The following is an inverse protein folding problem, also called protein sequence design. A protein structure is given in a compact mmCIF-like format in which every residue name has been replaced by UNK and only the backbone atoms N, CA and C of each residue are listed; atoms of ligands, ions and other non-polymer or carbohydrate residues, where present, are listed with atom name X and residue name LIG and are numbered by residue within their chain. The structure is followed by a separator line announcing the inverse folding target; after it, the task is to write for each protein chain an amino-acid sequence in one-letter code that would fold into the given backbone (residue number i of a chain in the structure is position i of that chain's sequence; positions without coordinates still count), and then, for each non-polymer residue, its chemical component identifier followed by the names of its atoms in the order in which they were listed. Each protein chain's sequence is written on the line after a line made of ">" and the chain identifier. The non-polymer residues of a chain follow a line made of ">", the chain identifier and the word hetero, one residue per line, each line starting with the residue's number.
data_IF_151695510697
#
_entry.id   IF_151695510697
#
_cell.length_a   1.000
_cell.length_b   1.000
_cell.length_c   1.000
_cell.angle_alpha   90.00
_cell.angle_beta   90.00
_cell.angle_gamma   90.00
#
_symmetry.space_group_name_H-M   'P 1'
#
loop_
_entity.id
_entity.type
_entity.pdbx_description
1 polymer ?
#
# COMPACT_ATOMS: atom_id res chain seq x y z
N UNK A 1 -5.41 -20.25 6.38
CA UNK A 1 -4.44 -19.93 6.71
C UNK A 1 -3.46 -20.68 5.71
N UNK A 2 -3.46 -19.79 4.51
CA UNK A 2 -2.83 -20.51 3.25
C UNK A 2 -1.44 -20.11 3.91
N UNK A 3 -0.41 -21.08 4.67
CA UNK A 3 0.69 -20.85 4.72
C UNK A 3 1.74 -20.53 3.78
N UNK A 4 1.61 -20.80 2.45
CA UNK A 4 1.80 -20.40 1.52
C UNK A 4 2.48 -18.94 0.88
N UNK A 5 0.65 -18.24 1.42
CA UNK A 5 1.17 -16.85 1.38
C UNK A 5 1.83 -15.92 2.31
N UNK A 6 1.55 -16.83 3.52
CA UNK A 6 2.11 -15.95 4.93
C UNK A 6 3.97 -15.86 4.50
N UNK A 7 4.44 -16.89 3.55
CA UNK A 7 5.53 -17.39 3.46
C UNK A 7 6.14 -16.24 1.77
N UNK A 8 5.22 -16.33 1.29
CA UNK A 8 5.16 -15.08 0.38
C UNK A 8 5.24 -13.84 0.30
N UNK A 9 4.33 -13.54 1.73
CA UNK A 9 4.86 -11.61 1.82
C UNK A 9 6.08 -11.87 2.23
N UNK A 10 6.47 -12.95 2.65
CA UNK A 10 8.31 -12.68 3.90
C UNK A 10 8.88 -12.88 2.85
N UNK A 11 8.71 -12.99 1.36
CA UNK A 11 9.79 -13.14 0.56
C UNK A 11 10.54 -14.89 0.12
N UNK A 12 9.56 -15.98 1.22
CA UNK A 12 10.08 -17.07 1.25
C UNK A 12 9.08 -17.97 0.41
N UNK A 13 9.20 -19.26 -0.13
CA UNK A 13 8.43 -20.12 -0.77
C UNK A 13 8.69 -19.82 -2.43
N UNK A 14 10.04 -19.25 -2.55
CA UNK A 14 10.07 -18.62 -4.31
C UNK A 14 10.37 -19.43 -4.75
N UNK A 15 10.43 -19.58 -6.05
CA UNK A 15 10.98 -20.60 -6.90
C UNK A 15 12.43 -20.38 -7.25
N UNK A 16 13.54 -21.01 -7.20
CA UNK A 16 15.02 -20.49 -7.44
C UNK A 16 15.30 -19.57 -7.92
N UNK A 17 14.45 -19.77 -9.37
CA UNK A 17 14.60 -18.82 -10.14
C UNK A 17 14.11 -17.40 -10.41
N UNK A 18 12.65 -17.39 -9.74
CA UNK A 18 12.01 -16.42 -9.36
C UNK A 18 12.92 -15.57 -8.19
N UNK A 19 13.72 -15.87 -7.34
CA UNK A 19 14.55 -15.77 -6.26
C UNK A 19 16.02 -14.92 -6.50
N UNK A 20 16.33 -15.91 -8.06
CA UNK A 20 17.68 -15.29 -8.55
C UNK A 20 17.27 -14.07 -9.10
N UNK A 21 15.95 -13.83 -10.05
CA UNK A 21 16.18 -12.90 -10.22
C UNK A 21 15.43 -11.47 -10.05
N UNK A 22 14.68 -12.10 -8.64
CA UNK A 22 14.58 -10.76 -7.68
C UNK A 22 16.08 -10.53 -6.83
N UNK A 23 17.14 -11.13 -6.75
CA UNK A 23 18.21 -10.90 -6.01
C UNK A 23 18.97 -9.93 -7.38
N UNK A 24 18.53 -10.35 -8.38
CA UNK A 24 19.54 -9.78 -9.58
C UNK A 24 18.95 -8.07 -9.71
N UNK A 25 18.02 -8.02 -9.98
CA UNK A 25 17.18 -6.99 -9.35
C UNK A 25 17.54 -6.00 -8.47
N UNK A 26 17.30 -6.38 -7.39
CA UNK A 26 18.08 -5.39 -6.20
C UNK A 26 19.67 -5.37 -5.59
N UNK A 27 20.48 -6.25 -6.97
CA UNK A 27 22.10 -5.71 -6.77
C UNK A 27 22.06 -4.64 -8.11
N UNK A 28 21.13 -4.56 -8.93
CA UNK A 28 21.01 -3.69 -9.80
C UNK A 28 20.04 -2.31 -9.84
N UNK A 29 19.91 -2.20 -8.49
CA UNK A 29 18.82 -1.22 -8.77
C UNK A 29 19.99 0.27 -9.31
N UNK A 30 20.67 0.46 -9.21
CA UNK A 30 21.16 1.39 -9.68
C UNK A 30 21.28 1.72 -11.33
N UNK A 31 20.89 0.91 -12.23
CA UNK A 31 21.18 0.52 -13.57
C UNK A 31 19.25 0.29 -13.86
N UNK A 32 18.43 0.79 -14.27
CA UNK A 32 17.55 0.61 -14.42
C UNK A 32 16.82 -0.02 -15.11
N UNK A 33 17.11 -0.22 -16.05
CA UNK A 33 17.32 -0.95 -18.04
C UNK A 33 17.43 -2.40 -16.90
N UNK A 34 18.71 -3.04 -16.81
CA UNK A 34 18.81 -4.16 -16.45
C UNK A 34 17.83 -4.82 -15.17
N UNK A 35 17.77 -4.10 -14.25
CA UNK A 35 17.07 -3.98 -13.12
C UNK A 35 15.79 -4.41 -13.37
N UNK A 36 14.90 -3.44 -14.64
CA UNK A 36 13.60 -3.89 -14.96
C UNK A 36 13.84 -5.39 -15.93
N UNK A 37 15.27 -5.04 -17.09
CA UNK A 37 14.63 -6.79 -17.40
C UNK A 37 14.95 -8.03 -16.32
N UNK A 38 15.15 -8.04 -14.85
CA UNK A 38 15.13 -9.42 -14.36
C UNK A 38 14.32 -9.39 -13.36
N UNK A 39 13.14 -7.76 -12.90
CA UNK A 39 12.04 -8.12 -12.61
C UNK A 39 11.26 -8.70 -13.61
N UNK A 40 11.15 -8.13 -15.00
CA UNK A 40 10.21 -8.82 -16.14
C UNK A 40 10.39 -10.22 -16.42
N UNK A 41 11.62 -10.93 -15.89
CA UNK A 41 12.08 -12.24 -15.64
C UNK A 41 11.05 -12.82 -14.60
N UNK A 42 11.15 -12.47 -13.38
CA UNK A 42 10.37 -12.47 -12.27
C UNK A 42 9.42 -12.49 -12.49
N UNK A 43 8.17 -11.89 -13.08
CA UNK A 43 7.38 -11.66 -13.47
C UNK A 43 7.12 -12.53 -14.37
N UNK A 44 7.37 -12.92 -15.05
CA UNK A 44 7.05 -14.01 -16.36
C UNK A 44 6.79 -15.45 -15.77
N UNK A 45 7.99 -15.76 -14.31
CA UNK A 45 7.77 -17.29 -13.92
C UNK A 45 6.46 -17.32 -12.44
N UNK A 46 6.42 -15.78 -12.14
CA UNK A 46 5.80 -15.86 -10.92
C UNK A 46 4.73 -14.48 -10.74
N UNK A 47 3.63 -14.78 -11.78
CA UNK A 47 3.14 -12.88 -11.83
C UNK A 47 2.49 -12.63 -10.60
N UNK A 48 1.95 -13.13 -9.69
CA UNK A 48 0.50 -12.82 -8.92
C UNK A 48 1.51 -12.83 -7.70
N UNK A 49 3.09 -13.18 -7.49
CA UNK A 49 3.40 -13.85 -6.55
C UNK A 49 4.04 -12.52 -5.52
N UNK A 50 3.42 -12.48 -4.22
CA UNK A 50 3.29 -10.70 -3.35
C UNK A 50 5.10 -10.30 -3.34
N UNK A 51 6.25 -11.31 -3.57
CA UNK A 51 7.33 -10.72 -3.38
C UNK A 51 7.77 -9.64 -4.89
N UNK A 52 7.01 -10.38 -6.06
CA UNK A 52 7.59 -10.08 -7.33
C UNK A 52 6.82 -8.98 -7.42
N UNK A 53 5.35 -8.47 -6.89
CA UNK A 53 4.55 -7.10 -6.91
C UNK A 53 5.64 -6.54 -5.87
N UNK A 54 6.25 -6.18 -4.57
CA UNK A 54 6.48 -6.05 -3.91
C UNK A 54 8.17 -4.89 -4.89
N UNK A 55 8.44 -6.10 -5.21
CA UNK A 55 9.52 -5.60 -6.12
C UNK A 55 9.32 -4.71 -7.49
N UNK A 56 8.38 -4.85 -8.07
CA UNK A 56 8.07 -4.04 -9.21
C UNK A 56 7.36 -2.52 -8.73
N UNK A 57 6.58 -2.74 -7.45
CA UNK A 57 6.36 -1.08 -7.02
C UNK A 57 7.36 -0.50 -6.32
N UNK A 58 8.16 -0.94 -6.19
CA UNK A 58 9.70 -0.17 -5.20
C UNK A 58 10.47 0.38 -6.23
N UNK A 59 10.57 -0.40 -7.70
CA UNK A 59 11.64 -0.19 -8.87
C UNK A 59 10.84 1.24 -9.50
N UNK A 60 9.54 0.96 -9.77
CA UNK A 60 8.36 2.07 -10.11
C UNK A 60 8.38 3.36 -9.20
N UNK A 61 7.94 3.16 -7.80
CA UNK A 61 7.93 4.23 -6.68
C UNK A 61 9.37 4.83 -6.66
N UNK A 62 10.91 4.47 -6.42
CA UNK A 62 11.92 4.72 -6.37
C UNK A 62 12.40 5.08 -7.97
N UNK A 63 11.26 4.84 -9.13
CA UNK A 63 11.86 5.68 -10.18
C UNK A 63 11.38 6.72 -10.61
N UNK A 64 10.59 7.41 -9.90
CA UNK A 64 9.13 8.44 -9.83
C UNK A 64 8.22 8.01 -10.77
N UNK A 65 7.66 6.58 -10.58
CA UNK A 65 6.86 6.37 -12.08
C UNK A 65 5.47 6.24 -11.37
N UNK A 66 4.64 7.34 -11.02
CA UNK A 66 3.84 7.12 -9.40
C UNK A 66 2.96 5.99 -10.59
N UNK A 67 2.05 6.89 -11.52
CA UNK A 67 1.17 5.56 -12.03
C UNK A 67 1.10 4.11 -12.35
N UNK A 68 2.32 4.03 -13.36
CA UNK A 68 3.20 2.30 -13.37
C UNK A 68 3.08 1.81 -11.36
N UNK A 69 3.77 2.71 -10.65
CA UNK A 69 3.62 1.95 -9.15
C UNK A 69 2.06 1.56 -8.61
N UNK A 70 1.01 2.49 -9.15
CA UNK A 70 -0.20 2.49 -8.46
C UNK A 70 -0.69 1.45 -9.37
N UNK A 71 -0.21 1.36 -10.80
CA UNK A 71 -0.84 0.04 -11.31
C UNK A 71 -0.33 -1.69 -10.72
N UNK A 72 0.43 -1.36 -10.50
CA UNK A 72 1.25 -2.60 -9.47
C UNK A 72 0.49 -2.74 -8.18
N UNK A 73 0.27 -1.80 -7.68
CA UNK A 73 -0.71 -1.61 -6.29
C UNK A 73 -1.81 -1.78 -6.78
N UNK A 74 -2.81 -1.73 -7.48
CA UNK A 74 -4.14 -2.45 -7.41
C UNK A 74 -3.78 -3.75 -7.88
N UNK A 75 -2.90 -4.34 -9.01
CA UNK A 75 -2.73 -5.84 -8.72
C UNK A 75 -2.11 -6.59 -7.64
N UNK A 76 -1.48 -5.86 -6.72
CA UNK A 76 -1.35 -6.23 -5.43
C UNK A 76 -2.79 -6.49 -4.60
N UNK A 77 -3.41 -5.25 -4.87
CA UNK A 77 -4.56 -5.24 -3.99
C UNK A 77 -5.42 -6.25 -4.09
N UNK A 78 -5.67 -6.85 -5.73
CA UNK A 78 -6.43 -7.82 -6.29
C UNK A 78 -5.68 -9.49 -5.18
N UNK A 79 -4.39 -9.60 -5.24
CA UNK A 79 -4.13 -10.95 -4.78
C UNK A 79 -3.92 -10.32 -3.22
N UNK A 80 -3.86 -9.43 -2.06
CA UNK A 80 -4.18 -9.50 -0.86
C UNK A 80 -5.69 -9.68 -0.69
N UNK A 81 -6.31 -9.39 -1.21
CA UNK A 81 -8.00 -9.62 -1.16
C UNK A 81 -8.32 -11.19 -1.32
N UNK A 82 -7.83 -11.95 -2.51
CA UNK A 82 -7.87 -13.05 -2.48
C UNK A 82 -7.58 -13.77 -1.27
N UNK A 83 -6.09 -13.11 -1.16
CA UNK A 83 -5.47 -14.26 0.25
C UNK A 83 -6.48 -14.47 1.46
N UNK A 84 -7.25 -13.36 1.63
CA UNK A 84 -8.10 -12.66 2.84
C UNK A 84 -9.70 -13.13 2.32
N UNK A 85 -9.84 -13.75 1.03
CA UNK A 85 -11.42 -14.04 0.63
C UNK A 85 -12.32 -12.86 0.99
N UNK A 86 -11.99 -11.63 0.57
CA UNK A 86 -12.39 -10.69 0.35
C UNK A 86 -12.91 -10.04 -1.19
N UNK A 87 -13.74 -9.17 -1.62
CA UNK A 87 -13.87 -9.25 -2.95
C UNK A 87 -12.64 -8.05 -3.76
N UNK A 88 -12.64 -8.63 -4.72
CA UNK A 88 -10.95 -8.49 -5.75
C UNK A 88 -11.09 -7.01 -6.01
N UNK A 89 -12.28 -6.30 -5.95
CA UNK A 89 -12.72 -4.81 -6.43
C UNK A 89 -12.75 -4.21 -4.82
N UNK A 90 -11.56 -3.49 -4.74
CA UNK A 90 -10.87 -3.20 -3.13
C UNK A 90 -12.49 -2.07 -2.44
N UNK A 91 -13.69 -1.47 -3.35
CA UNK A 91 -14.57 -0.67 -3.01
C UNK A 91 -15.40 -1.45 -2.49
N UNK A 92 -15.57 -2.58 -2.66
CA UNK A 92 -16.50 -3.43 -2.28
C UNK A 92 -16.28 -4.72 -1.09
N UNK A 93 -15.22 -3.83 -0.89
CA UNK A 93 -14.58 -4.78 0.91
C UNK A 93 -15.71 -4.65 1.40
N UNK A 94 -16.12 -5.34 2.86
CA UNK A 94 -16.85 -4.95 3.30
C UNK A 94 -16.16 -3.97 4.54
N UNK A 95 -16.87 -2.34 4.70
CA UNK A 95 -16.32 -1.48 5.49
C UNK A 95 -16.64 -2.09 7.50
N UNK A 96 -15.79 -3.40 7.82
CA UNK A 96 -15.42 -3.68 9.21
C UNK A 96 -13.86 -3.96 9.69
N UNK A 97 -13.59 -4.23 10.29
CA UNK A 97 -12.24 -4.22 10.67
C UNK A 97 -11.74 -5.64 10.75
N UNK A 98 -10.37 -5.51 9.98
CA UNK A 98 -9.59 -7.00 9.38
C UNK A 98 -9.09 -7.51 10.68
N UNK A 99 -9.24 -8.90 11.01
CA UNK A 99 -8.46 -9.27 11.84
C UNK A 99 -7.09 -9.25 11.54
N UNK A 100 -6.04 -8.98 12.89
CA UNK A 100 -5.06 -9.62 12.70
C UNK A 100 -3.66 -8.58 12.25
N UNK A 101 -4.54 -7.06 12.23
CA UNK A 101 -3.47 -6.35 11.20
C UNK A 101 -2.55 -6.03 11.58
N UNK A 102 -2.35 -6.03 13.17
CA UNK A 102 -0.53 -6.12 13.67
C UNK A 102 -0.15 -7.22 13.65
N UNK A 103 -0.45 -8.61 13.02
CA UNK A 103 0.38 -9.65 13.11
C UNK A 103 0.04 -10.85 12.13
N UNK A 104 -1.07 -11.08 11.27
CA UNK A 104 -1.48 -11.37 10.22
C UNK A 104 -0.81 -11.27 8.81
N UNK A 105 0.12 -11.50 8.43
CA UNK A 105 1.10 -11.41 7.27
C UNK A 105 -0.16 -10.81 6.28
N UNK A 106 -1.35 -11.92 5.66
CA UNK A 106 -1.80 -11.35 4.19
C UNK A 106 -2.99 -9.84 4.75
N UNK A 107 -3.15 -9.95 5.80
CA UNK A 107 -4.21 -8.80 6.52
C UNK A 107 -2.99 -7.45 6.70
N UNK A 108 -2.19 -7.85 7.01
CA UNK A 108 -0.76 -6.87 6.90
C UNK A 108 -0.57 -6.24 5.22
N UNK A 109 -0.47 -7.25 4.47
CA UNK A 109 -0.17 -6.87 3.02
C UNK A 109 -1.21 -6.23 2.17
N UNK A 110 -2.14 -6.47 2.75
CA UNK A 110 -3.37 -5.85 1.99
C UNK A 110 -3.84 -4.67 2.11
N UNK A 111 -3.04 -4.23 4.30
CA UNK A 111 -3.16 -2.98 4.31
C UNK A 111 -2.51 -1.71 4.25
N UNK A 112 -1.58 -2.05 4.06
CA UNK A 112 -0.04 -1.52 3.62
C UNK A 112 -0.60 -1.44 2.27
N UNK A 113 -0.76 -2.49 1.27
CA UNK A 113 -0.71 -2.08 0.00
C UNK A 113 -1.96 -0.97 -0.19
N UNK A 114 -2.82 -0.89 0.75
CA UNK A 114 -3.91 -0.38 0.27
C UNK A 114 -3.52 1.36 0.43
N UNK A 115 -2.41 1.31 1.79
CA UNK A 115 -2.03 2.52 2.27
C UNK A 115 -1.28 3.17 1.14
N UNK A 116 -0.52 2.32 0.55
CA UNK A 116 0.34 2.77 -0.63
C UNK A 116 -0.25 3.15 -1.93
N UNK A 117 -1.80 2.51 -1.96
CA UNK A 117 -2.39 3.10 -3.16
C UNK A 117 -2.75 4.40 -3.48
N UNK A 118 -3.53 4.50 -1.12
CA UNK A 118 -3.95 5.70 -0.78
C UNK A 118 -2.84 6.81 -1.13
N UNK A 119 -1.64 6.52 -0.87
CA UNK A 119 -0.60 7.44 -0.93
C UNK A 119 -0.08 7.91 -2.61
N UNK A 120 -0.23 6.92 -3.38
CA UNK A 120 -0.08 7.20 -4.94
C UNK A 120 -1.27 7.73 -5.75
N UNK A 121 -2.28 7.69 -5.32
CA UNK A 121 -3.57 8.42 -5.87
C UNK A 121 -3.45 9.73 -5.03
N UNK A 122 -2.88 10.50 -4.03
CA UNK A 122 -2.99 11.39 -3.53
C UNK A 122 -1.89 12.12 -4.62
N UNK A 123 -0.51 11.75 -4.68
CA UNK A 123 0.78 11.92 -5.21
C UNK A 123 0.19 12.58 -6.98
N UNK A 124 -0.72 11.60 -7.33
CA UNK A 124 -1.45 11.82 -8.79
C UNK A 124 -2.32 12.86 -8.77
N UNK A 125 -2.74 13.48 -7.86
CA UNK A 125 -3.69 15.07 -7.60
C UNK A 125 -5.33 14.08 -7.90
N UNK A 126 -5.26 12.70 -7.56
CA UNK A 126 -6.78 11.52 -7.72
C UNK A 126 -7.11 11.97 -6.29
N UNK A 127 -7.76 12.81 -6.02
CA UNK A 127 -8.75 13.10 -4.47
C UNK A 127 -9.68 12.23 -3.57
N UNK A 128 -10.47 11.88 -5.13
CA UNK A 128 -11.56 10.78 -4.74
C UNK A 128 -10.82 9.70 -4.68
N UNK A 129 -10.34 9.05 -5.39
CA UNK A 129 -9.96 7.79 -5.12
C UNK A 129 -8.59 7.94 -4.04
N UNK A 130 -7.96 8.74 -3.92
CA UNK A 130 -7.34 8.44 -2.33
C UNK A 130 -7.91 8.39 -1.07
N UNK A 131 -9.36 9.82 -0.89
CA UNK A 131 -9.92 9.94 0.54
C UNK A 131 -11.18 8.38 0.13
N UNK A 132 -11.34 7.72 -0.95
CA UNK A 132 -12.47 6.70 -0.64
C UNK A 132 -11.32 5.41 -0.35
N UNK A 133 -10.23 5.32 -0.75
CA UNK A 133 -8.92 4.32 -0.14
C UNK A 133 -8.85 4.52 1.40
N UNK A 134 -8.97 5.97 1.79
CA UNK A 134 -8.64 5.82 3.52
C UNK A 134 -9.68 6.11 4.01
N UNK A 135 -10.87 6.08 3.53
CA UNK A 135 -11.81 5.89 4.55
C UNK A 135 -12.03 4.18 4.87
N UNK A 136 -11.88 4.03 3.48
CA UNK A 136 -11.67 2.83 3.61
C UNK A 136 -10.91 1.94 4.79
N UNK A 137 -9.45 1.99 4.60
CA UNK A 137 -8.31 2.24 5.49
C UNK A 137 -8.81 2.45 6.81
N UNK A 138 -9.62 2.95 7.14
CA UNK A 138 -10.00 3.72 9.03
C UNK A 138 -11.49 2.88 9.11
N UNK A 139 -12.13 1.97 8.18
CA UNK A 139 -13.15 0.85 8.18
C UNK A 139 -12.35 -0.07 8.59
N UNK A 140 -11.03 -1.03 8.18
CA UNK A 140 -10.43 -1.86 8.06
C UNK A 140 -9.25 -1.56 8.95
N UNK A 141 -8.60 -0.80 9.19
CA UNK A 141 -7.61 -0.77 10.45
C UNK A 141 -8.25 0.17 11.43
N UNK A 142 -8.59 -0.05 12.49
CA UNK A 142 -9.41 0.84 13.51
C UNK A 142 -8.53 1.38 14.44
N UNK A 143 -7.72 0.56 14.36
CA UNK A 143 -6.29 0.71 15.25
C UNK A 143 -5.30 1.75 14.60
N UNK A 144 -5.36 2.05 13.88
CA UNK A 144 -4.44 2.41 12.55
C UNK A 144 -2.45 1.69 12.85
N UNK A 145 -2.83 0.66 12.70
CA UNK A 145 -1.61 -0.43 12.72
C UNK A 145 -0.84 -0.09 11.47
N UNK A 146 -1.32 -0.01 10.78
CA UNK A 146 -0.26 0.45 9.16
C UNK A 146 0.09 2.04 9.27
N UNK A 147 -1.04 2.60 9.93
CA UNK A 147 -0.67 4.43 9.99
C UNK A 147 -1.06 4.96 9.08
N UNK A 148 -2.41 4.90 8.41
CA UNK A 148 -3.24 5.61 7.23
C UNK A 148 -3.46 6.74 8.01
N UNK A 149 -3.93 6.95 9.12
CA UNK A 149 -3.87 8.40 9.89
C UNK A 149 -3.25 9.10 9.36
N UNK A 150 -2.13 9.42 9.69
CA UNK A 150 -1.72 10.43 8.74
C UNK A 150 -1.51 10.95 7.60
N UNK A 151 -1.47 9.88 6.84
CA UNK A 151 -2.31 10.38 5.47
C UNK A 151 -3.40 11.21 5.11
N UNK A 152 -4.24 10.88 5.76
CA UNK A 152 -5.52 11.40 5.96
C UNK A 152 -5.67 12.94 6.50
N UNK A 153 -4.71 13.22 7.73
CA UNK A 153 -4.29 14.49 8.47
C UNK A 153 -3.78 15.39 6.94
N UNK A 154 -2.76 14.79 6.63
CA UNK A 154 -2.08 15.47 5.50
C UNK A 154 -3.30 15.77 4.30
N UNK A 155 -4.04 14.88 4.22
CA UNK A 155 -5.09 15.13 3.07
C UNK A 155 -5.93 16.50 3.33
N UNK A 156 -6.71 15.91 4.46
CA UNK A 156 -7.49 17.41 5.00
C UNK A 156 -6.86 18.43 5.16
N UNK A 157 -5.19 18.53 5.37
CA UNK A 157 -4.79 19.90 5.76
C UNK A 157 -4.41 20.31 4.07
N UNK A 158 -4.40 20.14 3.46
CA UNK A 158 -3.86 20.07 1.93
C UNK A 158 -5.40 20.75 1.09
N UNK A 159 -6.59 20.15 2.33
CA UNK A 159 -7.89 21.06 1.61
C UNK A 159 -8.48 22.36 2.12
N UNK A 160 -7.70 21.76 3.84
CA UNK A 160 -7.92 23.36 4.58
C UNK A 160 -7.09 24.24 3.77
N UNK A 161 -5.88 23.84 3.70
CA UNK A 161 -5.17 25.15 3.24
C UNK A 161 -5.01 25.89 1.76
N UNK A 162 -6.02 25.09 1.54
CA UNK A 162 -6.50 26.02 -0.08
C UNK A 162 -7.74 26.81 0.28
N UNK A 163 -8.39 27.13 1.25
CA UNK A 163 -9.24 28.23 1.80
C UNK A 163 -9.15 28.98 2.28
N UNK A 164 -8.03 29.45 3.17
CA UNK A 164 -7.68 30.51 4.11
C UNK A 164 -5.88 30.31 4.48
N UNK A 165 -5.33 30.62 3.66
CA UNK A 165 -3.67 30.65 4.36
C UNK A 165 -3.36 31.97 4.99
N UNK A 166 -3.63 31.86 6.25
CA UNK A 166 -3.18 32.54 7.39
C UNK A 166 -3.53 32.02 9.42
N UNK A 167 -2.94 31.45 9.77
CA UNK A 167 -2.56 31.45 10.94
C UNK A 167 -3.29 29.91 11.36
N UNK A 168 -1.95 28.95 11.52
CA UNK A 168 -1.80 28.56 12.61
C UNK A 168 -1.14 26.74 12.31
N UNK A 169 0.49 27.73 13.16
CA UNK A 169 1.26 26.57 12.67
C UNK A 169 1.33 25.62 14.35
N UNK A 170 0.00 24.70 14.20
CA UNK A 170 -0.74 23.76 14.57
C UNK A 170 0.97 22.73 14.65
N UNK A 171 1.00 22.25 15.77
CA UNK A 171 2.16 21.63 16.37
C UNK A 171 1.65 20.02 16.13
N UNK A 172 2.55 19.58 15.48
CA UNK A 172 1.95 17.99 14.94
C UNK A 172 2.18 17.35 16.33
N UNK A 173 1.33 16.68 17.11
CA UNK A 173 1.51 16.15 17.82
C UNK A 173 0.96 14.60 17.23
N UNK A 174 2.18 13.77 17.59
CA UNK A 174 2.48 12.53 16.94
C UNK A 174 0.96 11.78 17.88
N UNK A 175 0.10 11.24 17.33
CA UNK A 175 -0.76 10.38 17.24
C UNK A 175 -0.75 9.26 16.87
N UNK A 176 -0.96 7.80 17.46
CA UNK A 176 -0.96 6.45 17.25
C UNK A 176 -2.15 5.60 17.18
N UNK A 177 -2.14 4.52 16.86
CA UNK A 177 -3.24 4.07 17.27
C UNK A 177 -5.05 4.32 16.99
N UNK A 178 -5.61 3.87 17.37
CA UNK A 178 -7.23 4.44 17.34
C UNK A 178 -6.92 5.97 17.94
N UNK A 179 -5.98 6.48 18.38
CA UNK A 179 -6.19 7.71 18.93
C UNK A 179 -5.95 8.75 17.52
N UNK A 180 -5.37 8.45 16.94
CA UNK A 180 -5.01 9.17 15.63
C UNK A 180 -5.93 9.04 14.22
N UNK A 181 -6.93 7.84 14.41
CA UNK A 181 -8.37 8.35 13.56
C UNK A 181 -9.42 9.13 14.60
N UNK A 182 -9.25 9.02 15.59
CA UNK A 182 -10.29 10.19 16.56
C UNK A 182 -9.91 11.23 16.69
N UNK A 183 -8.18 11.81 16.41
CA UNK A 183 -8.12 13.08 16.76
C UNK A 183 -8.09 14.29 15.03
N UNK A 184 -8.43 13.65 14.15
CA UNK A 184 -9.21 14.08 12.67
C UNK A 184 -10.92 14.33 12.68
N UNK A 185 -10.51 15.68 12.10
CA UNK A 185 -12.28 16.10 12.34
C UNK A 185 -12.93 14.78 11.68
N UNK A 186 -14.45 15.08 11.45
CA UNK A 186 -15.15 14.29 10.63
C UNK A 186 -14.70 14.62 9.15
N UNK A 187 -14.90 13.43 8.37
CA UNK A 187 -14.88 13.45 7.08
C UNK A 187 -15.97 14.40 6.22
N UNK A 188 -15.79 15.14 5.67
CA UNK A 188 -16.58 15.63 5.01
C UNK A 188 -17.16 14.86 3.68
#
# INVERSE_FOLDING_TARGET
>A
MDADFDAAVLGQGLPTAVEAALAEAGARRSEPVLAMAALMRAQSLAPDHPAVLIAFYRHHFYGHRLSMARDVARRALVVGAQALRLPVVWREVPKRALPGARHDAPTRFFLFVLKGYAYLSLRLDDEVEARDALALLRALDPDDCVGAALLEAVRQRALAGGADAEGDESVYVQATGAAAWARLPAAA
#
